data_IF_995917637182
#
_entry.id   IF_995917637182
#
_cell.length_a   1.000
_cell.length_b   1.000
_cell.length_c   1.000
_cell.angle_alpha   90.00
_cell.angle_beta   90.00
_cell.angle_gamma   90.00
#
_symmetry.space_group_name_H-M   'P 1'
#
loop_
_entity.id
_entity.type
_entity.pdbx_description
1 polymer ?
#
# COMPACT_ATOMS: atom_id res chain seq x y z
N UNK A 1 3.01 -14.46 -1.53
CA UNK A 1 2.09 -13.64 -2.40
C UNK A 1 2.45 -12.48 -2.30
N UNK A 2 1.66 -11.42 -3.18
CA UNK A 2 1.98 -9.65 -2.62
C UNK A 2 0.45 -9.90 -2.21
N UNK A 3 0.02 -8.98 -0.94
CA UNK A 3 -0.96 -8.57 -1.26
C UNK A 3 -1.23 -6.96 -1.21
N UNK A 4 -2.71 -6.80 -1.53
CA UNK A 4 -2.96 -5.21 -1.75
C UNK A 4 -4.73 -5.28 -1.24
N UNK A 5 -4.03 -4.19 0.13
CA UNK A 5 -5.03 -3.80 0.82
C UNK A 5 -6.12 -3.34 0.24
N UNK A 6 -7.56 -3.53 0.04
CA UNK A 6 -9.21 -2.07 0.01
C UNK A 6 -9.69 -2.33 0.96
N UNK A 7 -9.83 -1.07 1.76
CA UNK A 7 -10.86 -0.55 2.76
C UNK A 7 -11.58 0.41 2.19
N UNK A 8 -12.72 0.87 2.43
CA UNK A 8 -13.72 1.62 1.88
C UNK A 8 -13.18 3.23 2.18
N UNK A 9 -13.00 3.31 0.52
CA UNK A 9 -13.28 4.86 0.66
C UNK A 9 -11.52 4.63 0.18
N UNK A 10 -10.95 3.29 -0.80
CA UNK A 10 -9.36 3.71 -1.59
C UNK A 10 -9.86 4.11 -2.55
N UNK A 11 -8.08 4.71 -2.82
CA UNK A 11 -7.90 5.12 -4.40
C UNK A 11 -8.14 4.50 -5.45
N UNK A 12 -9.00 4.35 -6.60
CA UNK A 12 -9.33 2.97 -7.36
C UNK A 12 -8.02 2.88 -8.48
N UNK A 13 -7.46 3.82 -9.10
CA UNK A 13 -6.52 3.96 -9.57
C UNK A 13 -4.96 3.64 -8.98
N UNK A 14 -4.73 4.07 -7.72
CA UNK A 14 -3.97 3.84 -6.99
C UNK A 14 -3.90 1.82 -6.68
N UNK A 15 -5.06 1.73 -6.25
CA UNK A 15 -4.90 0.04 -6.15
C UNK A 15 -4.58 -0.66 -7.35
N UNK A 16 -5.71 -0.47 -8.30
CA UNK A 16 -5.94 -1.09 -9.21
C UNK A 16 -5.14 -1.18 -10.59
N UNK A 17 -4.25 -0.11 -10.69
CA UNK A 17 -2.67 -0.21 -11.51
C UNK A 17 -1.73 -1.04 -10.94
N UNK A 18 -1.33 -1.13 -9.62
CA UNK A 18 -0.38 -2.27 -9.07
C UNK A 18 -0.60 -3.28 -9.24
N UNK A 19 -2.00 -3.74 -8.86
CA UNK A 19 -2.59 -4.96 -9.20
C UNK A 19 -2.62 -5.56 -10.91
N UNK A 20 -2.93 -4.46 -11.36
CA UNK A 20 -3.15 -5.07 -13.38
C UNK A 20 -1.60 -4.98 -13.59
N UNK A 21 -0.66 -4.79 -13.57
CA UNK A 21 0.85 -4.02 -14.12
C UNK A 21 1.28 -5.70 -13.28
N UNK A 22 1.23 -5.88 -12.36
CA UNK A 22 2.07 -7.14 -11.15
C UNK A 22 1.62 -8.05 -11.71
N UNK A 23 0.28 -7.90 -12.03
CA UNK A 23 -0.40 -9.45 -12.55
C UNK A 23 0.01 -10.23 -14.25
N UNK A 24 0.02 -8.94 -14.99
CA UNK A 24 0.80 -9.03 -16.17
C UNK A 24 2.35 -9.22 -16.45
N UNK A 25 3.03 -8.58 -15.35
CA UNK A 25 4.18 -8.97 -14.61
C UNK A 25 4.53 -10.65 -14.03
N UNK A 26 3.66 -11.64 -14.30
CA UNK A 26 3.32 -12.59 -13.76
C UNK A 26 3.40 -13.07 -12.13
N UNK A 27 3.28 -11.93 -11.82
CA UNK A 27 3.44 -11.97 -10.10
C UNK A 27 2.17 -12.61 -9.09
N UNK A 28 1.95 -13.19 -8.19
CA UNK A 28 0.83 -13.62 -7.62
C UNK A 28 0.07 -12.66 -6.44
N UNK A 29 -0.60 -11.78 -7.04
CA UNK A 29 -1.19 -10.67 -6.54
C UNK A 29 -2.55 -10.85 -5.87
N UNK A 30 -3.08 -10.60 -4.79
CA UNK A 30 -4.38 -10.66 -4.55
C UNK A 30 -4.47 -9.65 -3.51
N UNK A 31 -6.12 -9.23 -4.39
CA UNK A 31 -6.61 -8.20 -3.20
C UNK A 31 -7.10 -8.49 -1.86
N UNK A 32 -7.32 -7.75 -0.90
CA UNK A 32 -7.75 -8.29 0.41
C UNK A 32 -9.01 -6.96 0.75
N UNK A 33 -9.76 -7.59 0.98
CA UNK A 33 -10.73 -6.99 1.72
C UNK A 33 -10.61 -6.49 3.74
N UNK A 34 -10.88 -4.89 3.61
CA UNK A 34 -10.78 -4.89 4.98
C UNK A 34 -12.36 -4.13 5.25
N UNK A 35 -12.86 -5.23 6.33
CA UNK A 35 -14.50 -4.94 6.82
C UNK A 35 -15.46 -5.65 6.00
N UNK A 36 -15.79 -5.18 4.63
CA UNK A 36 -16.40 -5.62 3.89
C UNK A 36 -16.09 -6.01 2.33
N UNK A 37 -16.39 -7.15 1.80
CA UNK A 37 -16.56 -7.40 0.37
C UNK A 37 -17.82 -7.67 -0.26
N UNK A 38 -18.13 -6.57 -1.57
CA UNK A 38 -17.22 -6.20 -2.26
C UNK A 38 -16.55 -4.45 -1.62
N UNK A 39 -15.93 -3.87 -1.57
CA UNK A 39 -15.07 -2.77 -1.23
C UNK A 39 -15.63 -1.83 -2.31
N UNK A 40 -16.04 -0.37 -1.50
CA UNK A 40 -16.03 0.97 -2.49
C UNK A 40 -14.97 1.43 -2.47
N UNK A 41 -14.82 1.97 -3.50
CA UNK A 41 -13.38 3.44 -3.75
C UNK A 41 -13.59 4.43 -3.33
N UNK A 42 -13.18 6.12 -3.45
CA UNK A 42 -13.34 7.14 -3.36
C UNK A 42 -14.08 7.81 -4.27
N UNK A 43 -14.15 6.96 -5.52
CA UNK A 43 -15.28 7.81 -6.70
C UNK A 43 -16.09 6.56 -6.75
N UNK A 44 -16.50 5.83 -5.60
CA UNK A 44 -18.15 5.00 -6.07
C UNK A 44 -17.95 3.62 -7.09
N UNK A 45 -16.42 3.46 -6.99
CA UNK A 45 -16.36 2.07 -7.68
C UNK A 45 -16.29 1.21 -7.09
N UNK A 46 -17.42 0.00 -6.58
CA UNK A 46 -17.24 -1.14 -6.38
C UNK A 46 -16.40 -1.99 -6.68
N UNK A 47 -15.34 -2.69 -5.71
CA UNK A 47 -14.65 -3.35 -6.32
C UNK A 47 -14.98 -4.94 -5.49
N UNK A 48 -14.71 -6.12 -6.30
CA UNK A 48 -14.86 -7.45 -5.37
C UNK A 48 -13.08 -7.99 -4.80
N UNK A 49 -12.65 -8.01 -3.65
CA UNK A 49 -11.48 -8.19 -3.52
C UNK A 49 -11.54 -10.17 -3.65
N UNK A 50 -10.47 -10.38 -3.95
CA UNK A 50 -10.06 -11.79 -3.53
C UNK A 50 -10.17 -12.53 -2.68
N UNK A 51 -9.85 -11.63 -1.21
CA UNK A 51 -9.92 -12.44 -0.15
C UNK A 51 -10.78 -11.75 0.60
N UNK A 52 -11.10 -12.04 2.12
CA UNK A 52 -11.55 -11.25 3.39
C UNK A 52 -10.21 -11.15 3.85
N UNK A 53 -10.34 -10.56 4.59
CA UNK A 53 -8.97 -10.81 5.95
C UNK A 53 -8.52 -11.76 6.97
N UNK A 54 -9.86 -12.43 6.82
CA UNK A 54 -9.70 -13.75 7.50
C UNK A 54 -9.25 -14.83 7.29
N UNK A 55 -9.35 -14.50 5.55
CA UNK A 55 -9.30 -15.81 4.82
C UNK A 55 -7.40 -15.79 4.58
N UNK A 56 -6.99 -14.60 4.95
CA UNK A 56 -5.21 -14.64 4.58
C UNK A 56 -4.27 -15.58 5.37
N UNK A 57 -3.41 -16.44 5.13
CA UNK A 57 -2.42 -16.82 5.55
C UNK A 57 -0.97 -15.58 5.93
N UNK A 58 -1.27 -15.23 6.60
CA UNK A 58 0.12 -14.62 6.91
C UNK A 58 1.23 -14.67 6.60
N UNK A 59 1.54 -16.02 7.00
CA UNK A 59 3.00 -16.69 6.38
C UNK A 59 3.19 -16.45 5.00
N UNK A 60 1.75 -16.39 4.35
CA UNK A 60 2.21 -16.35 2.98
C UNK A 60 2.21 -15.29 2.22
N UNK A 61 2.19 -13.87 3.50
CA UNK A 61 2.25 -12.53 2.64
C UNK A 61 3.40 -12.33 2.98
N UNK A 62 4.46 -12.10 1.50
CA UNK A 62 5.89 -11.92 1.14
C UNK A 62 5.96 -9.86 0.86
N UNK A 63 4.70 -9.24 0.32
CA UNK A 63 5.15 -7.95 0.43
C UNK A 63 3.17 -7.48 0.60
N UNK A 64 3.55 -6.32 0.96
CA UNK A 64 2.19 -6.02 1.15
C UNK A 64 2.44 -4.26 0.23
N UNK A 65 1.13 -4.18 -0.23
CA UNK A 65 0.86 -2.57 -0.64
C UNK A 65 -0.39 -1.94 0.04
N UNK A 66 0.05 -0.79 -0.12
CA UNK A 66 -1.08 0.07 0.67
C UNK A 66 -1.74 1.33 -0.17
N UNK A 67 -2.66 1.03 -0.69
CA UNK A 67 -3.03 1.99 -1.83
C UNK A 67 -3.78 3.66 -0.81
N UNK A 68 -3.73 4.79 -1.28
CA UNK A 68 -4.16 6.05 -0.99
C UNK A 68 -6.06 6.48 -0.91
N UNK A 69 -6.44 7.38 -0.69
CA UNK A 69 -7.67 7.45 -0.55
C UNK A 69 -8.07 7.34 0.71
N UNK A 70 -8.83 8.52 0.77
CA UNK A 70 -9.53 8.93 2.10
C UNK A 70 -11.42 8.63 1.98
N UNK A 71 -11.70 8.03 3.08
CA UNK A 71 -11.15 7.53 4.72
C UNK A 71 -10.45 6.35 3.89
N UNK A 72 -10.27 5.91 3.11
CA UNK A 72 -9.33 4.12 3.21
C UNK A 72 -8.07 4.36 3.54
N UNK A 73 -7.14 5.26 3.46
CA UNK A 73 -5.91 5.20 4.22
C UNK A 73 -6.21 5.51 6.11
N UNK A 74 -7.18 5.88 6.36
CA UNK A 74 -6.97 5.59 7.75
C UNK A 74 -7.99 5.13 7.85
N UNK A 75 -9.20 4.11 7.38
CA UNK A 75 -9.21 3.18 7.87
C UNK A 75 -8.40 1.85 7.87
N UNK A 76 -7.29 1.89 6.73
CA UNK A 76 -6.16 1.17 6.99
C UNK A 76 -5.18 1.30 8.09
N UNK A 77 -4.73 2.26 8.52
CA UNK A 77 -4.00 2.78 9.80
C UNK A 77 -5.16 2.31 11.11
N UNK A 78 -6.02 2.59 10.95
CA UNK A 78 -6.79 1.91 12.21
C UNK A 78 -7.29 0.38 12.27
N UNK A 79 -6.39 -0.66 11.05
CA UNK A 79 -6.97 -1.66 10.87
C UNK A 79 -5.78 -2.68 11.89
N UNK A 80 -5.72 -3.65 12.75
CA UNK A 80 -5.40 -4.54 13.57
C UNK A 80 -4.93 -5.82 12.22
N UNK A 81 -5.56 -6.02 11.69
CA UNK A 81 -5.29 -6.73 9.94
C UNK A 81 -3.63 -6.31 9.34
N UNK A 82 -3.85 -4.82 9.29
CA UNK A 82 -2.65 -4.71 8.58
C UNK A 82 -1.93 -3.93 9.74
N UNK A 83 -1.78 -4.34 10.82
CA UNK A 83 -0.64 -3.90 11.53
C UNK A 83 0.04 -5.82 11.20
N UNK A 84 -0.92 -7.03 11.45
CA UNK A 84 -0.24 -7.92 11.71
C UNK A 84 0.35 -8.37 10.03
N UNK A 85 -0.12 -7.86 9.03
CA UNK A 85 0.81 -8.25 7.81
C UNK A 85 1.96 -7.71 7.61
N UNK A 86 2.19 -5.85 8.16
CA UNK A 86 3.41 -5.36 8.42
C UNK A 86 4.01 -6.20 9.20
N UNK A 87 3.88 -6.85 10.44
CA UNK A 87 4.73 -7.51 10.86
C UNK A 87 5.24 -8.50 10.17
N UNK A 88 4.42 -9.28 9.88
CA UNK A 88 4.81 -10.92 9.09
C UNK A 88 5.72 -10.77 7.80
N UNK A 89 5.18 -9.17 7.39
CA UNK A 89 6.58 -9.06 6.00
C UNK A 89 7.50 -8.27 6.72
N UNK A 90 7.64 -7.01 7.47
CA UNK A 90 9.18 -7.21 8.22
C UNK A 90 9.80 -8.32 8.82
N UNK A 91 9.51 -9.06 9.62
CA UNK A 91 10.17 -10.23 10.18
C UNK A 91 10.56 -11.56 8.90
N UNK A 92 9.89 -11.64 7.60
CA UNK A 92 10.47 -12.39 6.32
C UNK A 92 11.52 -11.32 5.38
N UNK A 93 11.96 -10.03 5.70
CA UNK A 93 12.39 -9.04 4.62
C UNK A 93 11.65 -8.85 3.75
N UNK A 94 10.39 -8.83 3.68
CA UNK A 94 9.39 -8.37 2.59
C UNK A 94 9.74 -6.87 2.07
N UNK A 95 8.96 -6.60 1.15
CA UNK A 95 8.86 -5.25 1.05
C UNK A 95 7.34 -4.19 1.47
N UNK A 96 7.53 -3.36 1.90
CA UNK A 96 6.19 -2.73 1.94
C UNK A 96 5.89 -1.54 1.43
N UNK A 97 4.90 -1.35 0.22
CA UNK A 97 4.53 -0.18 -0.56
C UNK A 97 3.26 0.43 0.30
N UNK A 98 3.57 2.24 -0.30
CA UNK A 98 2.54 2.51 0.08
C UNK A 98 2.20 4.20 -0.79
N UNK A 99 0.89 4.42 -1.14
CA UNK A 99 1.02 5.70 -2.03
C UNK A 99 -0.02 6.27 -1.30
N UNK A 100 0.31 7.69 -2.58
CA UNK A 100 -0.86 8.90 -1.57
C UNK A 100 -0.98 9.62 0.08
N UNK A 101 -2.06 9.43 0.12
CA UNK A 101 -2.04 9.65 1.81
C UNK A 101 -1.39 8.34 2.72
N UNK A 102 -1.78 6.76 2.23
CA UNK A 102 -1.21 5.69 2.61
C UNK A 102 -0.06 5.72 3.23
N UNK A 103 1.00 6.40 3.36
CA UNK A 103 2.44 6.45 3.84
C UNK A 103 2.12 6.89 5.37
N UNK A 104 1.30 7.71 5.52
CA UNK A 104 1.00 7.89 7.20
C UNK A 104 1.10 6.44 7.62
N UNK A 105 0.34 5.16 7.30
CA UNK A 105 0.23 4.33 8.08
C UNK A 105 1.87 3.66 8.16
N UNK A 106 2.64 3.84 7.72
CA UNK A 106 3.91 3.53 7.57
C UNK A 106 5.14 4.40 8.88
N UNK A 107 4.47 5.79 8.22
CA UNK A 107 5.41 6.57 9.39
C UNK A 107 4.51 6.59 11.02
N UNK A 108 3.59 6.62 11.07
CA UNK A 108 2.76 6.56 12.62
C UNK A 108 3.41 5.26 13.14
N UNK A 109 3.89 4.08 12.36
CA UNK A 109 4.50 3.23 13.39
C UNK A 109 5.98 3.19 13.08
N UNK A 110 6.60 4.22 12.92
CA UNK A 110 8.39 4.71 12.70
C UNK A 110 8.98 3.52 12.03
N UNK A 111 8.67 3.21 10.59
CA UNK A 111 8.96 2.51 9.87
C UNK A 111 9.66 3.86 8.71
N UNK A 112 9.48 4.38 8.68
CA UNK A 112 10.13 5.95 8.15
C UNK A 112 10.86 6.65 8.43
N UNK A 113 11.40 6.13 9.73
CA UNK A 113 12.60 6.96 10.37
C UNK A 113 14.25 6.89 9.86
N UNK A 114 14.38 8.07 9.29
CA UNK A 114 15.96 7.91 8.48
C UNK A 114 15.73 7.32 7.03
N UNK A 115 14.57 7.21 6.32
CA UNK A 115 14.66 6.90 5.31
C UNK A 115 14.23 8.10 4.13
N UNK A 116 14.74 7.81 3.11
CA UNK A 116 13.67 8.95 2.29
C UNK A 116 12.44 8.44 1.72
N UNK A 117 11.25 9.39 1.42
CA UNK A 117 10.02 9.38 1.48
C UNK A 117 9.28 10.02 0.85
N UNK A 118 8.10 9.98 0.13
CA UNK A 118 6.83 10.77 -0.32
C UNK A 118 5.84 10.13 -0.24
N UNK A 119 4.66 11.52 -0.28
CA UNK A 119 3.38 11.47 0.16
C UNK A 119 2.47 12.41 -0.90
N UNK A 120 1.13 12.02 -0.67
CA UNK A 120 0.56 13.24 -1.13
C UNK A 120 0.79 14.44 -0.15
N UNK A 121 0.44 15.62 -1.17
CA UNK A 121 0.77 17.13 -0.50
C UNK A 121 0.03 17.34 0.79
N UNK A 122 0.52 17.37 2.14
CA UNK A 122 -0.37 17.52 3.24
C UNK A 122 -0.10 16.56 4.13
N UNK A 123 0.68 15.66 3.74
CA UNK A 123 0.28 14.52 4.67
C UNK A 123 2.12 14.13 5.47
N UNK A 124 2.99 15.00 4.71
CA UNK A 124 4.41 14.96 5.32
C UNK A 124 4.97 15.15 6.44
N UNK A 125 4.10 15.42 7.10
CA UNK A 125 4.07 15.76 9.07
C UNK A 125 3.29 14.17 9.44
N UNK A 126 3.05 13.20 8.76
CA UNK A 126 2.86 11.97 9.11
C UNK A 126 3.67 11.55 8.96
N UNK A 127 4.83 11.70 7.79
CA UNK A 127 6.23 10.58 7.86
C UNK A 127 6.85 10.83 9.00
N UNK A 128 6.79 10.34 9.91
CA UNK A 128 7.31 10.79 11.36
C UNK A 128 9.29 10.36 10.46
N UNK A 129 10.00 11.63 10.97
CA UNK A 129 11.32 11.08 10.92
C UNK A 129 11.89 10.45 9.37
N UNK A 130 10.98 10.59 8.53
CA UNK A 130 11.32 10.62 7.23
C UNK A 130 12.58 11.97 6.54
N UNK A 131 13.24 11.44 5.95
CA UNK A 131 13.87 13.19 4.77
C UNK A 131 12.73 12.71 3.53
N UNK A 132 11.39 13.41 3.65
CA UNK A 132 10.49 13.73 2.45
C UNK A 132 10.86 14.62 1.61
N UNK A 133 10.72 13.96 0.30
CA UNK A 133 11.31 14.93 -0.92
C UNK A 133 9.92 14.49 -1.96
N UNK A 134 10.02 15.48 -2.73
CA UNK A 134 8.79 16.30 -3.29
C UNK A 134 8.81 15.28 -5.26
N UNK A 135 9.19 13.30 -4.59
CA UNK A 135 10.19 13.08 -5.90
C UNK A 135 8.22 12.40 -5.98
N UNK A 136 7.97 11.70 -7.40
CA UNK A 136 6.75 10.55 -8.15
C UNK A 136 6.96 9.75 -7.20
N UNK A 137 7.81 8.61 -7.11
CA UNK A 137 8.11 7.86 -6.72
C UNK A 137 9.21 7.43 -5.94
N UNK A 138 9.75 6.83 -4.54
CA UNK A 138 11.17 6.70 -3.40
C UNK A 138 11.00 5.69 -3.33
N UNK A 139 11.96 5.14 -3.80
CA UNK A 139 12.35 3.71 -2.86
C UNK A 139 13.95 3.43 -2.18
N UNK A 140 13.33 3.39 -0.98
CA UNK A 140 14.44 3.20 0.16
C UNK A 140 14.63 1.46 1.26
N UNK A 141 15.56 1.18 0.50
CA UNK A 141 15.83 -0.49 1.32
C UNK A 141 14.25 -1.34 0.55
N UNK A 142 13.51 -1.32 1.86
CA UNK A 142 12.44 -2.44 1.49
C UNK A 142 11.20 -1.88 1.31
N UNK A 143 11.19 -0.73 1.43
CA UNK A 143 9.92 0.30 1.40
C UNK A 143 10.17 0.94 -0.01
N UNK A 144 8.76 1.15 -0.85
CA UNK A 144 7.99 2.47 -1.97
C UNK A 144 7.47 2.95 -1.23
N UNK A 145 7.58 4.58 -1.59
CA UNK A 145 6.12 4.96 -1.74
C UNK A 145 5.96 6.10 -2.93
N UNK A 146 5.18 6.85 -2.68
CA UNK A 146 4.77 7.27 -4.04
C UNK A 146 3.86 8.67 -3.38
N UNK A 147 3.23 10.02 -4.42
CA UNK A 147 3.31 10.77 -3.92
C UNK A 147 1.46 10.85 -4.37
N UNK A 148 1.02 10.65 -5.29
CA UNK A 148 -0.48 10.16 -5.50
C UNK A 148 -1.14 9.48 -6.72
N UNK A 149 -1.97 9.97 -7.24
CA UNK A 149 -2.55 9.05 -8.14
C UNK A 149 -2.08 9.35 -9.97
N UNK A 150 -1.53 10.44 -9.76
CA UNK A 150 -0.47 10.50 -11.23
C UNK A 150 0.37 9.73 -11.67
N UNK A 151 1.26 9.68 -10.23
CA UNK A 151 2.41 8.39 -9.77
C UNK A 151 2.22 6.87 -10.03
N UNK A 152 0.86 6.51 -9.73
CA UNK A 152 -0.14 5.10 -9.91
C UNK A 152 0.61 3.80 -10.87
N UNK A 153 1.41 4.82 -12.24
CA UNK A 153 2.07 3.96 -13.47
C UNK A 153 3.68 3.91 -13.19
N UNK A 154 3.99 4.82 -12.73
CA UNK A 154 5.51 5.11 -12.25
C UNK A 154 5.33 4.00 -11.28
N UNK A 155 4.84 3.90 -10.69
CA UNK A 155 4.26 3.29 -8.89
C UNK A 155 5.09 1.90 -9.21
N UNK A 156 3.92 1.58 -9.84
CA UNK A 156 3.44 -0.05 -10.40
C UNK A 156 5.07 -0.67 -11.15
N UNK A 157 4.72 0.48 -12.04
CA UNK A 157 6.63 0.01 -12.29
C UNK A 157 7.91 -0.25 -11.76
N UNK A 158 8.01 0.05 -10.78
CA UNK A 158 8.89 -0.11 -9.78
C UNK A 158 8.39 -0.74 -8.72
N UNK A 159 7.24 -1.27 -8.42
CA UNK A 159 7.37 -2.33 -7.86
C UNK A 159 7.21 -3.64 -8.59
N UNK A 160 7.28 -3.80 -10.02
CA UNK A 160 7.59 -4.62 -11.00
C UNK A 160 8.95 -4.80 -10.75
N UNK A 161 9.85 -4.08 -10.82
CA UNK A 161 11.14 -3.73 -10.69
C UNK A 161 11.47 -4.23 -9.49
N UNK A 162 11.32 -3.93 -7.89
CA UNK A 162 11.54 -4.12 -6.90
C UNK A 162 10.91 -5.64 -6.31
N UNK A 163 9.66 -5.83 -6.69
CA UNK A 163 9.21 -7.55 -6.26
C UNK A 163 9.75 -8.38 -7.13
N UNK A 164 10.89 -8.41 -7.82
CA UNK A 164 11.44 -9.49 -8.44
C UNK A 164 11.43 -11.30 -8.02
#
# INVERSE_FOLDING_TARGET
MILVTLAEGFEEIEALTPVDMLRRAGKDVRTVAIGKNPVTGSHGISVVADLMADEVVLDEVEHLILPGGMPGSVNLDASAFVDACIASVLARGGHLAAICAAPLVLGRRGLLEGKRATCFPGFEGELRGARVTALDVVTDGKITTANGMEAALPFAKELVRVLA
#
